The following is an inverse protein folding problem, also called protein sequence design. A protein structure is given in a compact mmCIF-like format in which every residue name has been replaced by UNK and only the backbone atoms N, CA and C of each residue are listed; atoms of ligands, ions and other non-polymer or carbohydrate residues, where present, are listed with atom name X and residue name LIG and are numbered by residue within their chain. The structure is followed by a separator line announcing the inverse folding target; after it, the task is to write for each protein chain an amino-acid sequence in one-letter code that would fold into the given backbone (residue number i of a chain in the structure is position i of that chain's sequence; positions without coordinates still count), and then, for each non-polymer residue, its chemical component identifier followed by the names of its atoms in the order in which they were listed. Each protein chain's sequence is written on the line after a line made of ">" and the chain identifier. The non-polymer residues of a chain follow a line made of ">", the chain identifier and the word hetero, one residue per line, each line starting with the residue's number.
data_IF_929108912529
#
_entry.id   IF_929108912529
#
_cell.length_a   1.000
_cell.length_b   1.000
_cell.length_c   1.000
_cell.angle_alpha   90.00
_cell.angle_beta   90.00
_cell.angle_gamma   90.00
#
_symmetry.space_group_name_H-M   'P 1'
#
loop_
_entity.id
_entity.type
_entity.pdbx_description
1 polymer ?
#
# COMPACT_ATOMS: atom_id res chain seq x y z
N UNK A 1 -41.01 -9.71 -1.07
CA UNK A 1 -40.71 -8.86 -0.03
C UNK A 1 -40.65 -7.72 -1.16
N UNK A 2 -41.66 -6.87 -2.11
CA UNK A 2 -41.05 -6.16 -3.11
C UNK A 2 -40.46 -4.39 -2.45
N UNK A 3 -41.31 -4.07 -1.39
CA UNK A 3 -40.67 -2.91 -0.75
C UNK A 3 -39.18 -2.68 -0.62
N UNK A 4 -38.43 -3.94 -0.71
CA UNK A 4 -36.75 -3.49 0.21
C UNK A 4 -36.30 -3.91 -1.47
N UNK A 5 -36.82 -4.82 -2.01
CA UNK A 5 -35.86 -4.71 -3.82
C UNK A 5 -36.12 -3.27 -4.66
N UNK A 6 -37.52 -2.52 -4.34
CA UNK A 6 -37.41 -1.03 -4.81
C UNK A 6 -36.29 -0.24 -3.91
N UNK A 7 -36.33 -0.14 -2.83
CA UNK A 7 -35.38 0.70 -2.24
C UNK A 7 -33.45 0.62 -2.24
N UNK A 8 -33.60 -0.94 -3.03
CA UNK A 8 -32.02 -1.31 -3.40
C UNK A 8 -31.89 -0.94 -4.42
N UNK A 9 -32.97 -1.19 -5.14
CA UNK A 9 -32.84 -0.80 -6.87
C UNK A 9 -32.60 1.06 -6.71
N UNK A 10 -33.42 1.46 -6.15
CA UNK A 10 -33.45 3.11 -5.70
C UNK A 10 -32.12 3.84 -5.20
N UNK A 11 -31.00 3.05 -4.14
CA UNK A 11 -30.25 3.53 -3.70
C UNK A 11 -29.37 3.15 -5.23
N UNK A 12 -29.30 2.09 -5.67
CA UNK A 12 -28.38 1.36 -7.03
C UNK A 12 -28.02 2.48 -8.18
N UNK A 13 -29.58 2.85 -8.20
CA UNK A 13 -29.66 3.90 -9.35
C UNK A 13 -28.84 5.11 -9.32
N UNK A 14 -29.58 5.59 -7.51
CA UNK A 14 -28.84 7.21 -7.32
C UNK A 14 -26.78 6.99 -7.42
N UNK A 15 -26.58 5.80 -7.55
CA UNK A 15 -25.20 5.65 -7.75
C UNK A 15 -24.60 5.61 -8.87
N UNK A 16 -26.03 5.09 -10.34
CA UNK A 16 -25.17 5.33 -11.63
C UNK A 16 -25.12 6.99 -12.36
N UNK A 17 -26.63 7.62 -11.35
CA UNK A 17 -27.03 8.89 -11.79
C UNK A 17 -25.79 10.00 -11.39
N UNK A 18 -24.96 9.75 -10.29
CA UNK A 18 -24.07 9.92 -10.10
C UNK A 18 -22.54 9.64 -10.81
N UNK A 19 -22.62 8.92 -11.08
CA UNK A 19 -21.24 8.01 -11.84
C UNK A 19 -20.27 7.38 -10.63
N UNK A 20 -20.45 7.13 -9.57
CA UNK A 20 -19.78 6.44 -8.31
C UNK A 20 -19.90 5.23 -8.64
N UNK A 21 -21.06 4.34 -9.10
CA UNK A 21 -21.54 3.02 -9.29
C UNK A 21 -19.85 2.79 -9.95
N UNK A 22 -19.41 1.50 -9.03
CA UNK A 22 -18.23 0.83 -9.63
C UNK A 22 -17.93 -0.76 -10.71
N UNK A 23 -17.80 -1.03 -11.41
CA UNK A 23 -17.78 -2.03 -12.01
C UNK A 23 -16.47 -2.66 -11.96
N UNK A 24 -15.87 -4.00 -11.24
CA UNK A 24 -14.17 -4.04 -11.28
C UNK A 24 -14.26 -4.55 -12.46
N UNK A 25 -12.80 -4.76 -12.45
CA UNK A 25 -12.06 -5.57 -13.53
C UNK A 25 -11.49 -6.61 -13.13
N UNK A 26 -11.82 -7.30 -14.04
CA UNK A 26 -11.69 -9.10 -13.02
C UNK A 26 -9.82 -9.00 -13.87
N UNK A 27 -8.76 -9.36 -12.53
CA UNK A 27 -7.41 -8.92 -12.72
C UNK A 27 -6.99 -10.12 -12.33
N UNK A 28 -6.09 -11.18 -12.49
CA UNK A 28 -5.33 -12.28 -12.20
C UNK A 28 -3.58 -11.80 -12.27
N UNK A 29 -2.96 -11.10 -11.02
CA UNK A 29 -2.17 -10.74 -11.47
C UNK A 29 -0.44 -11.85 -11.68
N UNK A 30 0.66 -12.10 -12.38
CA UNK A 30 1.49 -12.78 -12.38
C UNK A 30 2.95 -12.79 -11.29
N UNK A 31 2.73 -14.24 -10.76
CA UNK A 31 3.78 -14.07 -10.00
C UNK A 31 4.93 -14.19 -10.10
N UNK A 32 5.19 -14.65 -11.67
CA UNK A 32 6.72 -15.54 -11.91
C UNK A 32 6.76 -13.89 -12.99
N UNK A 33 6.05 -13.02 -13.48
CA UNK A 33 6.22 -12.00 -14.31
C UNK A 33 5.44 -10.66 -13.80
N UNK A 34 5.94 -10.15 -12.73
CA UNK A 34 5.78 -8.92 -12.17
C UNK A 34 5.78 -7.89 -13.00
N UNK A 35 5.03 -6.43 -13.12
CA UNK A 35 3.66 -6.28 -12.99
C UNK A 35 2.68 -6.78 -13.85
N UNK A 36 2.79 -7.59 -14.45
CA UNK A 36 2.10 -8.15 -15.86
C UNK A 36 1.24 -8.89 -15.18
N UNK A 37 -0.12 -9.16 -16.15
CA UNK A 37 -1.58 -9.85 -15.45
C UNK A 37 -2.24 -9.93 -16.42
N UNK A 38 -3.47 -11.00 -16.20
CA UNK A 38 -4.36 -11.60 -16.92
C UNK A 38 -5.70 -10.56 -16.80
N UNK A 39 -6.60 -10.00 -17.87
CA UNK A 39 -7.50 -9.51 -17.33
C UNK A 39 -8.84 -10.24 -18.45
N UNK A 40 -9.97 -10.19 -17.48
CA UNK A 40 -10.92 -11.40 -17.89
C UNK A 40 -12.58 -10.62 -17.66
N UNK A 41 -12.95 -9.49 -18.50
CA UNK A 41 -13.85 -9.00 -18.60
C UNK A 41 -14.37 -8.77 -19.61
N UNK A 42 -13.41 -9.03 -20.89
CA UNK A 42 -14.30 -8.83 -22.00
C UNK A 42 -13.25 -10.09 -22.53
N UNK A 43 -13.24 -11.13 -22.20
CA UNK A 43 -12.05 -12.21 -22.44
C UNK A 43 -11.07 -12.14 -22.23
N UNK A 44 -10.04 -13.37 -21.93
CA UNK A 44 -8.38 -13.05 -21.48
C UNK A 44 -7.51 -12.20 -22.28
N UNK A 45 -6.91 -11.37 -21.78
CA UNK A 45 -6.24 -10.50 -22.34
C UNK A 45 -5.16 -10.22 -21.81
N UNK A 46 -3.36 -10.28 -21.86
CA UNK A 46 -2.46 -10.03 -21.09
C UNK A 46 -2.38 -8.30 -20.90
N UNK A 47 -2.27 -7.79 -19.67
CA UNK A 47 -2.04 -6.54 -19.34
C UNK A 47 -0.91 -6.48 -18.67
N UNK A 48 -0.32 -4.78 -18.48
CA UNK A 48 0.46 -4.64 -17.34
C UNK A 48 -0.32 -3.71 -15.97
N UNK A 49 -0.36 -4.19 -14.96
CA UNK A 49 -0.98 -3.42 -14.01
C UNK A 49 0.12 -2.16 -13.41
N UNK A 50 -0.94 -1.33 -13.47
CA UNK A 50 0.13 0.16 -13.00
C UNK A 50 -0.82 0.71 -12.06
N UNK A 51 -1.71 0.66 -11.47
CA UNK A 51 -2.80 0.82 -9.95
C UNK A 51 -2.86 -0.27 -9.24
N UNK A 52 -1.49 -1.28 -8.91
CA UNK A 52 -1.00 -1.89 -8.14
C UNK A 52 -0.66 -1.03 -6.75
N UNK A 53 -1.23 -1.72 -5.52
CA UNK A 53 -0.35 -0.94 -3.91
C UNK A 53 0.57 -1.93 -3.39
N UNK A 54 0.76 -3.06 -4.43
CA UNK A 54 2.23 -4.10 -4.32
C UNK A 54 3.28 -3.35 -4.90
N UNK A 55 3.49 -2.03 -3.88
CA UNK A 55 4.41 -0.99 -4.56
C UNK A 55 5.80 -1.80 -4.70
N UNK A 56 6.11 -3.13 -4.15
CA UNK A 56 7.78 -3.47 -3.72
C UNK A 56 7.90 -4.76 -4.82
N UNK A 57 6.60 -5.52 -5.26
CA UNK A 57 6.41 -6.98 -5.61
C UNK A 57 6.34 -7.98 -4.54
N UNK A 58 6.54 -7.59 -3.06
CA UNK A 58 6.97 -8.31 -2.21
C UNK A 58 5.83 -9.61 -2.31
N UNK A 59 4.73 -9.56 -2.72
CA UNK A 59 3.38 -10.56 -3.28
C UNK A 59 4.06 -11.84 -3.80
N UNK A 60 5.31 -11.33 -4.44
CA UNK A 60 5.74 -12.93 -5.41
C UNK A 60 6.88 -12.51 -5.39
N UNK A 61 8.07 -12.25 -4.00
CA UNK A 61 9.23 -12.32 -3.87
C UNK A 61 9.24 -14.20 -3.27
N UNK A 62 10.49 -14.57 -3.84
CA UNK A 62 10.73 -15.95 -3.83
C UNK A 62 10.52 -16.31 -2.12
N UNK A 63 11.70 -15.23 -1.53
CA UNK A 63 11.64 -16.04 0.02
C UNK A 63 10.52 -15.75 0.75
N UNK A 64 9.52 -14.85 0.29
CA UNK A 64 7.84 -14.79 1.10
C UNK A 64 7.30 -16.00 0.04
N UNK A 65 7.30 -16.29 -0.74
CA UNK A 65 6.90 -17.17 -1.49
C UNK A 65 6.90 -18.88 -0.95
N UNK A 66 8.26 -19.14 -0.53
CA UNK A 66 8.66 -20.11 0.05
C UNK A 66 8.17 -20.30 1.53
N UNK A 67 8.18 -18.70 2.10
CA UNK A 67 8.09 -19.19 3.94
C UNK A 67 6.28 -19.13 3.96
N UNK A 68 5.68 -18.91 2.81
CA UNK A 68 4.61 -18.82 2.69
C UNK A 68 4.06 -20.83 2.78
N UNK A 69 4.77 -21.27 1.72
CA UNK A 69 4.31 -22.40 1.31
C UNK A 69 4.89 -23.63 2.72
N UNK A 70 6.11 -23.01 3.37
CA UNK A 70 6.44 -23.81 4.31
C UNK A 70 5.81 -23.88 5.40
N UNK A 71 5.19 -22.33 5.88
CA UNK A 71 3.76 -22.54 6.68
C UNK A 71 2.80 -23.29 6.49
N UNK A 72 1.97 -23.31 5.09
CA UNK A 72 0.91 -23.98 4.81
C UNK A 72 1.12 -25.83 5.26
N UNK A 73 2.44 -26.47 4.72
CA UNK A 73 2.53 -27.88 4.89
C UNK A 73 2.73 -27.64 6.29
N UNK A 74 3.22 -26.71 7.13
CA UNK A 74 3.44 -27.41 8.44
C UNK A 74 2.22 -26.83 9.76
N UNK A 75 1.15 -26.30 9.10
CA UNK A 75 0.35 -25.03 9.84
C UNK A 75 -0.97 -25.24 9.27
N UNK A 76 -1.52 -25.56 7.92
CA UNK A 76 -2.40 -25.88 7.07
C UNK A 76 -2.97 -24.25 7.32
N UNK A 77 -3.84 -24.22 6.24
CA UNK A 77 -4.41 -23.34 5.61
C UNK A 77 -5.04 -21.82 6.49
N UNK A 78 -5.33 -21.84 7.63
CA UNK A 78 -6.06 -20.57 8.54
C UNK A 78 -5.84 -20.86 9.69
N UNK A 79 -5.81 -20.22 10.95
CA UNK A 79 -5.34 -20.17 12.01
C UNK A 79 -6.85 -20.96 13.48
N UNK A 80 -8.03 -21.29 12.32
CA UNK A 80 -8.84 -21.72 12.80
C UNK A 80 -9.70 -21.45 14.61
N UNK A 81 -9.31 -20.23 14.72
CA UNK A 81 -10.09 -19.20 15.83
C UNK A 81 -9.87 -17.86 16.22
N UNK A 82 -10.03 -17.75 17.07
CA UNK A 82 -10.02 -15.89 17.51
C UNK A 82 -8.65 -15.91 18.36
N UNK A 83 -8.08 -15.05 18.47
CA UNK A 83 -6.52 -14.52 19.43
C UNK A 83 -6.92 -15.59 20.76
N UNK A 84 -8.15 -15.30 21.65
CA UNK A 84 -8.64 -15.66 22.65
C UNK A 84 -8.83 -17.41 22.51
N UNK A 85 -9.42 -17.90 21.44
CA UNK A 85 -10.04 -19.19 21.09
C UNK A 85 -8.96 -19.86 20.24
N UNK A 86 -7.62 -20.75 20.82
CA UNK A 86 -6.82 -21.27 19.55
C UNK A 86 -6.05 -20.57 18.40
N UNK A 87 -6.60 -19.68 18.16
CA UNK A 87 -6.38 -18.74 16.87
C UNK A 87 -4.69 -17.61 17.41
N UNK A 88 -3.94 -17.65 18.49
CA UNK A 88 -3.29 -16.73 18.79
C UNK A 88 -1.70 -17.65 18.38
N UNK A 89 -0.87 -17.87 17.45
CA UNK A 89 -0.22 -18.36 17.49
C UNK A 89 1.50 -17.82 17.52
N UNK A 90 2.71 -18.60 17.65
CA UNK A 90 3.77 -17.76 17.36
C UNK A 90 4.56 -16.96 16.83
N UNK A 91 3.79 -17.05 15.19
CA UNK A 91 3.59 -16.22 14.38
C UNK A 91 3.40 -14.97 14.26
N UNK A 92 1.91 -15.26 15.30
CA UNK A 92 1.56 -14.02 15.94
C UNK A 92 2.18 -12.85 16.43
N UNK A 93 2.46 -13.30 17.53
CA UNK A 93 3.75 -12.31 18.74
C UNK A 93 4.87 -12.69 17.88
N UNK A 94 5.49 -13.25 16.76
CA UNK A 94 6.72 -12.78 16.29
C UNK A 94 6.94 -11.37 15.43
N UNK A 95 5.72 -11.31 14.39
CA UNK A 95 5.22 -10.42 13.98
C UNK A 95 4.79 -8.97 14.47
N UNK A 96 3.97 -9.20 15.78
CA UNK A 96 3.90 -8.10 16.82
C UNK A 96 5.10 -7.56 17.14
N UNK A 97 5.95 -8.40 17.84
CA UNK A 97 7.45 -7.83 17.98
C UNK A 97 8.09 -7.31 17.26
N UNK A 98 8.00 -7.75 15.44
CA UNK A 98 9.44 -7.65 15.09
C UNK A 98 8.16 -5.77 14.35
N UNK A 99 7.02 -5.71 14.35
CA UNK A 99 6.42 -4.44 14.16
C UNK A 99 6.95 -3.44 15.09
N UNK A 100 6.90 -4.05 16.47
CA UNK A 100 6.78 -3.21 17.51
C UNK A 100 8.45 -2.45 16.98
N UNK A 101 9.35 -3.76 17.27
CA UNK A 101 10.82 -2.87 16.85
C UNK A 101 11.20 -2.25 15.89
N UNK A 102 10.47 -2.66 14.58
CA UNK A 102 10.35 -1.76 13.20
C UNK A 102 10.24 -0.01 13.62
N UNK A 103 8.92 -0.03 14.61
CA UNK A 103 8.71 1.10 15.03
C UNK A 103 9.30 2.00 16.02
N UNK A 104 9.97 1.57 16.60
CA UNK A 104 10.69 1.53 18.20
C UNK A 104 9.79 1.43 18.88
N UNK A 105 8.57 0.92 18.83
CA UNK A 105 7.53 1.09 20.34
C UNK A 105 7.32 0.24 20.87
N UNK A 106 7.00 0.24 22.18
CA UNK A 106 6.83 -0.92 23.18
C UNK A 106 6.26 -2.26 22.55
N UNK A 107 5.28 -1.64 22.01
CA UNK A 107 4.23 -3.17 21.29
C UNK A 107 3.57 -2.83 20.16
N UNK A 108 3.41 -3.66 19.58
CA UNK A 108 2.29 -3.88 18.39
C UNK A 108 0.74 -4.55 18.77
N UNK A 109 0.04 -4.83 18.03
CA UNK A 109 -1.08 -5.35 17.87
C UNK A 109 -1.55 -5.69 16.48
N UNK A 110 -1.97 -6.91 16.08
CA UNK A 110 -2.44 -7.08 14.74
C UNK A 110 -3.70 -7.41 14.45
N UNK A 111 -3.91 -6.77 13.68
CA UNK A 111 -5.43 -6.70 12.90
C UNK A 111 -5.71 -7.21 11.89
N UNK A 112 -6.97 -8.05 10.92
CA UNK A 112 -7.03 -8.55 10.05
C UNK A 112 -7.17 -7.49 8.07
N UNK A 113 -6.90 -6.32 8.96
CA UNK A 113 -6.64 -5.05 7.63
C UNK A 113 -6.20 -4.30 8.61
N UNK A 114 -5.15 -3.08 8.08
CA UNK A 114 -5.49 -1.52 8.63
C UNK A 114 -6.56 -0.84 8.62
N UNK A 115 -7.91 -0.91 7.75
CA UNK A 115 -9.10 -0.80 8.01
C UNK A 115 -9.76 -1.01 9.24
N UNK A 116 -9.59 -2.17 9.42
CA UNK A 116 -10.47 -2.66 10.83
C UNK A 116 -9.17 -2.40 11.93
N UNK A 117 -7.90 -2.15 12.15
CA UNK A 117 -6.93 -1.28 13.00
C UNK A 117 -7.20 -0.27 13.38
N UNK A 118 -7.62 0.63 12.07
CA UNK A 118 -8.15 1.88 12.61
C UNK A 118 -9.14 2.13 13.11
N UNK A 119 -10.25 1.75 12.78
CA UNK A 119 -11.90 1.46 13.13
C UNK A 119 -11.91 1.38 14.44
N UNK A 120 -11.19 0.12 14.73
CA UNK A 120 -11.18 -0.29 16.06
C UNK A 120 -10.53 0.07 17.17
N UNK A 121 -9.22 0.69 16.86
CA UNK A 121 -8.52 1.73 17.82
C UNK A 121 -8.74 2.78 18.18
N UNK A 122 -9.82 3.58 17.12
CA UNK A 122 -10.02 4.74 17.07
C UNK A 122 -11.39 5.24 18.03
N UNK A 123 -12.25 4.03 17.46
CA UNK A 123 -13.29 3.63 17.77
C UNK A 123 -13.31 3.62 19.55
N UNK A 124 -12.52 2.61 20.02
CA UNK A 124 -12.26 2.50 21.29
C UNK A 124 -11.65 3.38 22.03
N UNK A 125 -10.58 3.82 21.90
CA UNK A 125 -10.33 5.30 22.52
C UNK A 125 -11.33 6.50 22.69
N UNK A 126 -11.80 6.78 21.33
CA UNK A 126 -12.83 8.01 21.24
C UNK A 126 -14.00 7.35 22.80
N UNK A 127 -14.48 5.79 23.01
CA UNK A 127 -15.55 5.62 23.47
C UNK A 127 -15.18 5.54 25.22
N UNK A 128 -13.90 5.27 25.35
CA UNK A 128 -13.16 5.10 26.77
C UNK A 128 -12.18 5.80 27.24
N UNK A 129 -12.07 7.17 26.57
CA UNK A 129 -11.34 8.67 26.81
C UNK A 129 -12.12 9.28 27.24
N UNK A 130 -12.89 9.67 28.46
CA UNK A 130 -13.10 10.63 29.36
C UNK A 130 -13.78 11.97 28.40
N UNK A 131 -14.44 12.92 27.90
CA UNK A 131 -14.41 14.11 27.20
C UNK A 131 -13.44 14.02 26.26
N UNK A 132 -13.08 12.81 25.33
CA UNK A 132 -12.16 12.54 24.51
C UNK A 132 -12.82 13.74 22.72
N UNK A 133 -11.56 14.45 22.66
CA UNK A 133 -11.80 15.45 21.37
C UNK A 133 -11.24 14.95 20.39
N UNK A 134 -11.61 15.04 18.98
CA UNK A 134 -10.70 14.49 17.95
C UNK A 134 -10.14 15.54 16.52
N UNK A 135 -9.27 15.73 16.89
CA UNK A 135 -8.69 16.65 15.47
C UNK A 135 -8.47 15.98 14.17
N UNK A 136 -9.28 15.47 13.45
CA UNK A 136 -8.77 15.29 12.26
C UNK A 136 -8.47 15.88 10.71
N UNK A 137 -7.60 15.47 10.50
CA UNK A 137 -6.77 16.29 8.46
C UNK A 137 -8.80 15.24 7.66
N UNK A 138 -8.93 16.93 6.88
CA UNK A 138 -10.18 16.68 5.76
C UNK A 138 -9.92 15.78 5.02
N UNK A 139 -8.01 15.00 4.40
CA UNK A 139 -8.16 14.00 3.72
C UNK A 139 -7.71 12.68 4.46
N UNK A 140 -7.88 12.45 5.81
CA UNK A 140 -8.02 10.94 6.27
C UNK A 140 -8.68 10.15 5.78
N UNK A 141 -8.47 8.96 5.84
CA UNK A 141 -9.03 7.85 5.43
C UNK A 141 -10.25 7.42 5.54
N UNK A 142 -11.22 6.60 5.09
CA UNK A 142 -12.44 6.50 5.71
C UNK A 142 -12.64 5.30 6.13
N UNK A 143 -11.60 4.73 7.23
CA UNK A 143 -11.32 3.59 8.19
C UNK A 143 -11.52 4.80 9.31
N UNK A 144 -10.55 5.98 8.92
CA UNK A 144 -10.33 6.69 10.31
C UNK A 144 -11.85 7.26 10.47
N UNK A 145 -12.23 8.30 9.54
CA UNK A 145 -13.03 8.93 9.83
C UNK A 145 -14.83 8.37 10.11
N UNK A 146 -14.92 7.23 9.69
CA UNK A 146 -15.64 6.12 10.48
C UNK A 146 -16.09 5.82 11.72
N UNK A 147 -14.96 5.76 12.48
CA UNK A 147 -14.46 5.33 13.70
C UNK A 147 -15.25 6.16 14.64
N UNK A 148 -14.67 7.45 14.30
CA UNK A 148 -15.37 8.50 15.56
C UNK A 148 -16.19 9.30 15.12
N UNK A 149 -16.94 9.39 14.21
CA UNK A 149 -18.44 9.48 13.30
C UNK A 149 -19.39 9.01 14.38
N UNK A 150 -18.95 7.67 14.39
CA UNK A 150 -20.11 6.86 15.25
C UNK A 150 -20.46 7.22 16.72
N UNK A 151 -19.32 7.33 17.45
CA UNK A 151 -19.49 8.03 18.88
C UNK A 151 -19.72 9.10 18.64
N UNK A 152 -19.93 10.22 18.05
CA UNK A 152 -20.76 11.31 18.27
C UNK A 152 -19.43 12.06 19.00
N UNK A 153 -18.28 12.41 18.54
CA UNK A 153 -17.26 13.41 19.10
C UNK A 153 -16.79 14.34 18.08
N UNK A 154 -16.59 15.47 18.51
CA UNK A 154 -16.79 16.92 17.80
C UNK A 154 -15.36 17.36 17.11
N UNK A 155 -15.84 16.92 15.76
CA UNK A 155 -14.55 17.09 14.77
C UNK A 155 -14.66 18.73 14.47
N UNK A 156 -13.15 18.70 14.69
CA UNK A 156 -12.50 19.94 14.79
C UNK A 156 -11.19 20.25 13.69
N UNK A 157 -11.50 20.58 12.45
CA UNK A 157 -10.68 21.11 11.52
C UNK A 157 -10.05 22.51 11.18
N UNK A 158 -10.16 23.17 12.69
CA UNK A 158 -9.40 24.39 12.62
C UNK A 158 -8.34 24.45 14.20
N UNK A 159 -6.90 25.33 14.23
CA UNK A 159 -6.15 25.56 15.06
C UNK A 159 -7.11 25.41 16.23
N UNK A 160 -6.25 24.74 17.04
CA UNK A 160 -6.43 24.74 18.67
C UNK A 160 -5.84 26.08 19.21
N UNK A 161 -7.12 27.40 18.98
CA UNK A 161 -6.24 28.57 19.41
C UNK A 161 -7.05 28.77 20.81
N UNK A 162 -8.14 27.71 21.44
CA UNK A 162 -9.02 27.79 22.76
C UNK A 162 -9.66 27.04 23.47
N UNK A 163 -9.04 25.58 23.68
CA UNK A 163 -9.36 24.17 24.03
C UNK A 163 -8.61 24.09 25.42
N UNK A 164 -9.52 23.84 26.36
CA UNK A 164 -9.54 23.19 28.33
C UNK A 164 -8.77 22.25 28.23
N UNK A 165 -8.10 21.74 29.12
CA UNK A 165 -6.57 20.60 29.13
C UNK A 165 -7.34 19.32 29.41
N UNK A 166 -8.73 19.14 28.48
CA UNK A 166 -9.60 17.48 28.73
C UNK A 166 -8.97 17.13 27.81
N UNK A 167 -8.73 15.39 27.76
CA UNK A 167 -8.31 14.20 27.28
C UNK A 167 -8.40 15.35 25.80
N UNK A 168 -7.13 15.23 25.19
CA UNK A 168 -7.56 15.56 23.74
C UNK A 168 -6.53 14.59 22.95
N UNK A 169 -7.19 14.26 21.22
CA UNK A 169 -6.47 13.08 20.32
C UNK A 169 -6.31 13.93 18.89
N UNK A 170 -5.61 13.95 18.71
CA UNK A 170 -4.99 14.20 17.34
C UNK A 170 -4.69 13.06 15.94
N UNK A 171 -5.33 13.51 15.17
CA UNK A 171 -4.87 12.15 14.27
C UNK A 171 -4.24 12.69 13.10
N UNK A 172 -3.03 12.37 12.21
CA UNK A 172 -3.02 12.79 11.19
C UNK A 172 -2.23 11.88 10.40
N UNK A 173 -1.73 11.68 8.54
CA UNK A 173 -1.07 11.21 8.25
C UNK A 173 -1.09 11.69 6.61
N UNK A 174 -0.11 11.19 6.24
CA UNK A 174 -0.07 11.35 4.62
C UNK A 174 -0.91 10.80 4.00
N UNK A 175 -1.24 11.69 2.75
CA UNK A 175 -2.68 11.72 1.90
C UNK A 175 -2.29 10.72 1.26
N UNK A 176 -2.81 9.56 0.83
CA UNK A 176 -2.73 8.72 -0.47
C UNK A 176 -3.48 9.68 -1.63
N UNK A 177 -4.60 10.29 -1.26
CA UNK A 177 -4.81 10.78 -2.88
C UNK A 177 -4.08 12.34 -3.78
N UNK A 178 -3.50 12.56 -2.78
CA UNK A 178 -2.13 13.70 -3.17
C UNK A 178 -1.06 13.44 -3.12
N UNK A 179 -0.70 12.17 -2.52
CA UNK A 179 0.98 12.13 -2.53
C UNK A 179 1.43 12.67 -1.61
N UNK A 180 1.09 14.06 -1.24
CA UNK A 180 1.52 15.07 0.04
C UNK A 180 2.20 14.47 1.10
N UNK A 181 3.15 14.89 1.67
CA UNK A 181 3.52 14.74 3.16
C UNK A 181 3.33 15.12 4.22
N UNK A 182 2.66 15.00 5.39
CA UNK A 182 2.31 15.43 6.32
C UNK A 182 3.63 16.17 7.10
N UNK A 183 3.34 17.35 7.28
CA UNK A 183 4.25 18.17 8.07
C UNK A 183 4.35 17.78 9.39
N UNK A 184 5.07 15.94 10.00
CA UNK A 184 4.90 15.67 10.97
C UNK A 184 5.58 16.07 12.13
N UNK A 185 6.46 16.89 11.99
CA UNK A 185 7.34 17.52 13.11
C UNK A 185 6.26 18.98 13.69
N UNK A 186 5.77 19.41 12.97
CA UNK A 186 5.06 20.26 13.85
C UNK A 186 3.34 19.93 14.02
N UNK A 187 2.70 18.79 13.56
CA UNK A 187 2.10 18.37 14.03
C UNK A 187 2.32 17.73 15.37
N UNK A 188 3.12 16.79 15.42
CA UNK A 188 3.42 15.89 16.88
C UNK A 188 3.60 16.89 17.93
N UNK A 189 4.22 18.84 17.87
CA UNK A 189 4.77 19.88 18.58
C UNK A 189 3.63 20.31 19.18
N UNK A 190 2.42 20.56 17.95
CA UNK A 190 1.55 20.66 18.36
C UNK A 190 0.67 20.31 19.71
N UNK A 191 0.46 18.53 18.91
CA UNK A 191 -0.64 17.69 19.65
C UNK A 191 0.28 17.95 21.08
N UNK A 192 1.58 17.51 21.25
CA UNK A 192 1.95 17.46 22.70
C UNK A 192 2.51 19.06 23.44
N UNK A 193 2.08 20.11 22.82
CA UNK A 193 2.22 20.65 23.48
C UNK A 193 0.83 21.48 24.22
N UNK A 194 -0.34 20.52 22.95
CA UNK A 194 -1.44 21.21 23.74
C UNK A 194 -2.06 19.82 25.08
N UNK A 195 -1.44 18.97 25.18
CA UNK A 195 -1.55 17.54 26.09
C UNK A 195 -2.00 16.39 25.28
N UNK A 196 -2.06 16.60 24.18
CA UNK A 196 -2.40 15.62 22.97
C UNK A 196 -1.95 14.29 23.36
N UNK A 197 -2.66 13.36 22.58
CA UNK A 197 -1.51 11.91 21.85
C UNK A 197 -2.02 12.17 19.95
N UNK A 198 -0.84 11.46 19.30
CA UNK A 198 -0.66 11.46 17.98
C UNK A 198 -0.91 10.23 17.59
N UNK A 199 -1.73 9.88 16.24
CA UNK A 199 -2.02 8.76 15.90
C UNK A 199 -1.87 8.96 14.16
N UNK A 200 -0.87 8.21 14.11
CA UNK A 200 0.16 8.50 12.54
C UNK A 200 -0.35 6.96 11.90
N UNK A 201 -1.27 7.25 10.98
CA UNK A 201 -1.40 6.01 9.70
C UNK A 201 -0.30 6.17 8.80
N UNK A 202 0.37 5.51 8.90
CA UNK A 202 1.62 5.44 7.69
C UNK A 202 2.01 4.20 7.24
N UNK A 203 0.48 4.13 6.53
CA UNK A 203 0.05 2.91 5.28
C UNK A 203 0.67 2.74 3.78
N UNK A 204 0.60 4.00 3.50
CA UNK A 204 1.47 4.23 2.17
C UNK A 204 2.69 4.72 2.68
N UNK A 205 3.52 4.67 3.54
CA UNK A 205 5.16 4.88 3.70
C UNK A 205 5.84 3.39 4.51
N UNK A 206 5.21 2.75 4.85
CA UNK A 206 6.27 1.37 5.88
C UNK A 206 6.32 0.89 4.57
N UNK A 207 7.66 0.31 4.55
CA UNK A 207 8.29 -0.43 3.74
C UNK A 207 8.80 0.34 2.88
N UNK A 208 8.52 1.81 2.33
CA UNK A 208 8.74 2.74 1.48
C UNK A 208 9.74 3.71 2.02
N UNK A 209 10.19 4.08 3.47
CA UNK A 209 10.76 4.88 3.90
C UNK A 209 11.56 4.80 4.95
N UNK A 210 12.32 5.75 5.27
CA UNK A 210 13.83 5.03 5.93
C UNK A 210 14.19 3.83 5.91
N UNK A 211 15.44 4.42 6.95
CA UNK A 211 16.89 3.32 6.55
C UNK A 211 16.32 1.67 6.37
N UNK A 212 15.36 1.78 7.70
CA UNK A 212 14.78 0.52 7.90
C UNK A 212 13.63 -0.41 7.18
N UNK A 213 12.50 0.76 6.58
CA UNK A 213 11.51 0.84 5.67
C UNK A 213 10.14 1.45 6.64
N UNK A 214 10.32 1.80 8.01
CA UNK A 214 9.35 2.29 9.07
C UNK A 214 8.74 3.48 8.73
N UNK A 215 8.87 4.31 7.45
CA UNK A 215 7.44 5.19 7.16
C UNK A 215 8.27 6.15 7.43
N UNK A 216 7.89 7.45 7.50
CA UNK A 216 8.08 9.06 7.29
C UNK A 216 8.54 9.40 8.51
N UNK A 217 8.18 8.86 9.40
CA UNK A 217 8.91 8.66 11.02
C UNK A 217 9.89 8.94 11.13
N UNK A 218 10.66 7.40 10.53
CA UNK A 218 11.81 6.89 10.58
C UNK A 218 12.97 8.13 9.86
N UNK A 219 12.28 7.91 8.48
CA UNK A 219 12.84 9.40 7.97
C UNK A 219 13.39 10.69 8.55
N UNK A 220 12.60 10.94 8.94
CA UNK A 220 12.92 12.49 9.75
C UNK A 220 13.11 12.67 11.34
N UNK A 221 13.22 11.30 12.01
CA UNK A 221 13.55 10.80 13.06
C UNK A 221 12.77 11.10 14.30
N UNK A 222 11.66 11.10 13.67
CA UNK A 222 10.53 11.33 14.42
C UNK A 222 9.63 10.34 15.10
N UNK A 223 10.11 8.89 14.97
CA UNK A 223 9.36 8.00 15.51
C UNK A 223 9.09 8.00 16.80
N UNK A 224 10.05 8.82 18.01
CA UNK A 224 10.11 9.27 18.94
C UNK A 224 8.48 9.82 19.96
N UNK A 225 8.32 10.73 18.55
CA UNK A 225 7.05 11.76 18.94
C UNK A 225 5.45 11.22 18.50
N UNK A 226 5.39 9.97 17.97
CA UNK A 226 4.28 9.08 17.31
C UNK A 226 4.02 8.41 18.36
N UNK A 227 3.01 8.71 19.24
CA UNK A 227 2.25 8.49 20.14
C UNK A 227 1.70 6.50 20.22
N UNK A 228 0.77 6.71 18.81
CA UNK A 228 0.12 5.87 17.88
C UNK A 228 0.32 5.37 16.80
N UNK A 229 1.12 4.46 16.04
CA UNK A 229 1.19 4.34 14.41
C UNK A 229 0.89 3.16 14.02
N UNK A 230 -0.36 3.39 13.08
CA UNK A 230 -0.99 2.32 12.29
C UNK A 230 -0.50 2.21 10.84
N UNK A 231 -0.91 0.85 10.11
CA UNK A 231 0.06 0.19 9.43
C UNK A 231 -0.21 -1.02 8.45
N UNK A 232 0.30 -0.84 7.56
CA UNK A 232 -0.76 -2.08 6.55
C UNK A 232 -0.02 -3.25 6.00
N UNK A 233 0.20 -4.94 6.12
CA UNK A 233 0.96 -5.71 5.77
C UNK A 233 0.50 -5.64 3.93
N UNK A 234 -0.49 -5.09 3.61
CA UNK A 234 -1.04 -5.23 2.21
C UNK A 234 -0.80 -4.33 1.02
N UNK A 235 0.12 -3.73 0.94
CA UNK A 235 0.86 -2.99 0.44
C UNK A 235 2.65 -3.01 -0.10
N UNK A 236 3.34 -2.23 0.52
CA UNK A 236 5.18 -2.89 0.39
C UNK A 236 5.03 -3.75 1.13
N UNK A 237 4.56 -4.49 2.21
CA UNK A 237 5.13 -5.89 2.56
C UNK A 237 4.36 -6.95 1.75
N UNK A 238 3.24 -6.76 0.53
CA UNK A 238 2.46 -7.63 -0.25
C UNK A 238 1.83 -8.51 0.35
N UNK A 239 1.26 -8.96 1.48
CA UNK A 239 0.54 -9.98 1.99
C UNK A 239 -1.24 -9.22 2.31
N UNK A 240 -1.56 -9.36 3.21
CA UNK A 240 -2.72 -9.06 3.75
C UNK A 240 -2.96 -8.83 5.18
N UNK A 241 -3.67 -7.98 5.89
CA UNK A 241 -3.06 -7.29 7.13
C UNK A 241 -3.47 -5.50 8.08
N UNK A 242 -3.36 -5.71 9.17
CA UNK A 242 -2.93 -4.06 9.49
C UNK A 242 -2.38 -4.31 10.70
N UNK A 243 -1.78 -3.05 11.62
CA UNK A 243 -1.58 -3.55 12.52
C UNK A 243 -1.59 -2.26 13.77
N UNK A 244 -1.64 -2.08 14.87
CA UNK A 244 -0.78 -0.34 15.61
C UNK A 244 -0.24 -1.20 16.11
N UNK A 245 1.18 0.30 16.33
CA UNK A 245 2.17 0.01 16.90
C UNK A 245 2.19 1.34 18.29
N UNK A 246 2.12 1.16 19.55
CA UNK A 246 2.20 2.53 20.46
C UNK A 246 3.50 1.74 21.71
N UNK A 247 2.64 2.48 22.91
CA UNK A 247 3.02 1.72 24.46
C UNK A 247 2.07 0.20 24.46
N UNK A 248 3.01 -0.29 25.34
CA UNK A 248 1.91 -1.81 26.08
C UNK A 248 0.66 -1.30 26.55
N UNK A 249 0.50 -0.37 27.26
CA UNK A 249 -0.89 -0.22 27.31
C UNK A 249 -1.65 0.10 27.18
N UNK A 250 -1.27 1.44 26.11
CA UNK A 250 -2.12 1.43 24.83
C UNK A 250 -2.27 0.04 24.05
N UNK A 251 -1.96 -0.32 23.55
CA UNK A 251 -2.14 -1.84 22.99
C UNK A 251 -2.81 -3.07 23.62
N UNK A 252 -2.04 -3.00 25.32
CA UNK A 252 -2.84 -4.21 26.05
C UNK A 252 -4.34 -3.04 26.24
N UNK A 253 -4.36 -2.22 26.53
CA UNK A 253 -5.86 -1.70 26.31
C UNK A 253 -7.01 -2.14 24.86
N UNK A 254 -6.69 -2.06 23.66
CA UNK A 254 -6.96 -2.26 22.79
C UNK A 254 -7.45 -3.28 22.34
N UNK A 255 -5.93 -4.25 22.86
CA UNK A 255 -6.86 -6.06 22.94
C UNK A 255 -7.79 -6.07 24.08
N UNK A 256 -7.85 -5.62 24.64
CA UNK A 256 -8.73 -5.81 25.75
C UNK A 256 -10.15 -5.56 25.66
N UNK A 257 -10.31 -4.37 24.95
CA UNK A 257 -11.77 -3.60 24.35
C UNK A 257 -12.04 -3.53 23.38
N UNK A 258 -11.06 -3.70 21.67
CA UNK A 258 -11.66 -3.36 20.60
C UNK A 258 -12.24 -4.87 20.50
N UNK A 259 -13.84 -4.18 19.84
CA UNK A 259 -14.42 -5.58 19.34
C UNK A 259 -14.18 -6.31 18.22
N UNK A 260 -13.51 -5.44 17.25
CA UNK A 260 -13.20 -5.96 16.04
C UNK A 260 -11.60 -6.34 15.80
N UNK A 261 -11.57 -6.56 17.05
CA UNK A 261 -10.03 -7.50 17.31
C UNK A 261 -10.12 -8.77 18.16
N UNK A 262 -11.39 -8.63 19.20
CA UNK A 262 -11.70 -10.20 20.03
C UNK A 262 -12.20 -11.06 19.25
N UNK A 263 -13.69 -10.26 18.27
CA UNK A 263 -14.61 -10.99 17.57
C UNK A 263 -14.88 -11.29 16.45
N UNK A 264 -13.21 -11.87 16.11
CA UNK A 264 -12.72 -12.12 14.71
C UNK A 264 -11.86 -13.29 14.64
N UNK A 265 -12.17 -13.96 13.56
CA UNK A 265 -10.85 -14.81 13.68
C UNK A 265 -9.63 -14.15 13.32
N UNK A 266 -8.66 -14.83 13.67
CA UNK A 266 -7.22 -14.57 13.53
C UNK A 266 -6.62 -14.55 11.91
N UNK A 267 -5.30 -13.61 12.17
CA UNK A 267 -4.89 -14.10 10.45
C UNK A 267 -4.23 -15.29 10.41
N UNK A 268 -4.13 -15.91 8.77
CA UNK A 268 -3.73 -17.61 8.79
C UNK A 268 -2.40 -17.36 9.24
N UNK A 269 -1.74 -18.53 9.76
CA UNK A 269 -0.02 -18.41 9.95
C UNK A 269 0.68 -18.49 8.43
N UNK A 270 0.09 -18.98 7.47
CA UNK A 270 0.70 -18.61 5.78
C UNK A 270 1.13 -17.42 5.24
N UNK A 271 -0.15 -16.36 6.19
CA UNK A 271 -0.22 -14.25 5.71
C UNK A 271 0.99 -14.10 6.75
N UNK A 272 1.11 -14.88 7.75
CA UNK A 272 1.43 -14.47 9.12
C UNK A 272 3.31 -14.23 8.95
N UNK A 273 3.70 -15.72 8.21
CA UNK A 273 4.76 -15.92 7.70
C UNK A 273 5.70 -15.27 6.51
N UNK A 274 4.91 -15.07 6.00
CA UNK A 274 5.00 -14.39 4.59
C UNK A 274 4.98 -12.95 4.60
N UNK A 275 4.18 -12.09 6.07
CA UNK A 275 4.57 -10.88 6.26
C UNK A 275 5.92 -10.45 7.05
N UNK A 276 5.62 -11.80 7.77
CA UNK A 276 6.84 -11.60 8.93
C UNK A 276 8.38 -11.76 7.95
N UNK A 277 8.66 -12.68 6.73
CA UNK A 277 9.43 -12.73 6.15
C UNK A 277 9.72 -11.17 5.08
N UNK A 278 8.26 -10.77 4.88
CA UNK A 278 8.62 -9.50 4.12
C UNK A 278 9.39 -8.62 4.87
N UNK A 279 8.82 -8.27 5.78
CA UNK A 279 8.93 -6.84 7.14
C UNK A 279 10.67 -7.07 7.06
N UNK A 280 11.49 -8.28 7.36
CA UNK A 280 12.68 -8.56 7.65
C UNK A 280 13.54 -8.62 6.37
N UNK A 281 13.11 -8.49 5.14
CA UNK A 281 13.77 -8.29 3.96
C UNK A 281 13.82 -6.64 3.88
N UNK A 282 12.53 -5.93 3.92
CA UNK A 282 12.60 -4.84 3.82
C UNK A 282 13.31 -3.70 4.69
N UNK A 283 13.40 -4.52 6.01
CA UNK A 283 14.48 -4.24 6.64
C UNK A 283 15.76 -4.57 6.77
N UNK A 284 16.20 -5.71 5.56
CA UNK A 284 17.61 -5.80 5.66
C UNK A 284 19.05 -4.71 4.96
N UNK A 285 19.92 -4.44 4.82
CA UNK A 285 20.89 -4.31 3.99
C UNK A 285 20.52 -4.34 2.79
N UNK A 286 20.52 -5.33 2.31
CA UNK A 286 20.15 -5.43 0.91
C UNK A 286 19.04 -4.83 -0.12
N UNK A 287 17.89 -4.45 0.92
CA UNK A 287 16.73 -3.55 0.59
C UNK A 287 17.25 -2.06 0.52
N UNK A 288 18.20 -1.71 1.33
CA UNK A 288 18.69 -0.23 1.42
C UNK A 288 19.45 0.19 -0.11
N UNK A 289 20.09 -0.71 -0.98
CA UNK A 289 20.55 -0.50 -2.28
C UNK A 289 19.82 -0.23 -3.20
N UNK A 290 18.32 -1.63 -3.10
CA UNK A 290 17.01 -1.21 -3.88
C UNK A 290 16.02 0.03 -3.65
N UNK A 291 15.94 0.36 -2.60
CA UNK A 291 15.34 2.19 -2.31
C UNK A 291 16.01 3.20 -2.57
N UNK A 292 17.65 3.00 -3.02
CA UNK A 292 18.23 3.96 -3.80
C UNK A 292 17.76 4.48 -5.50
N UNK A 293 16.92 3.09 -5.87
CA UNK A 293 17.26 3.02 -7.51
C UNK A 293 15.02 3.59 -7.74
N UNK A 294 14.52 3.37 -6.33
CA UNK A 294 13.53 4.29 -6.24
C UNK A 294 13.43 5.97 -6.15
N UNK A 295 14.67 6.22 -5.41
CA UNK A 295 14.96 7.35 -5.18
C UNK A 295 15.45 8.38 -6.43
N UNK A 296 15.58 7.23 -7.38
CA UNK A 296 16.54 7.95 -8.99
C UNK A 296 15.53 7.56 -9.62
N UNK A 297 14.50 7.20 -9.67
CA UNK A 297 12.83 7.85 -10.10
C UNK A 297 12.43 8.94 -9.44
N UNK A 298 12.37 9.18 -8.36
CA UNK A 298 12.40 10.46 -7.89
C UNK A 298 12.79 11.37 -8.48
N UNK A 299 14.12 11.16 -9.02
CA UNK A 299 14.96 12.41 -9.92
C UNK A 299 13.95 12.50 -10.88
N UNK A 300 14.04 12.17 -11.74
CA UNK A 300 13.10 12.01 -12.86
C UNK A 300 11.70 12.21 -13.47
N UNK A 301 11.35 12.05 -12.35
CA UNK A 301 9.40 12.22 -12.11
C UNK A 301 9.05 13.85 -11.77
N UNK A 302 10.12 13.90 -10.78
CA UNK A 302 10.18 15.39 -10.06
C UNK A 302 9.70 16.74 -11.00
N UNK A 303 10.80 16.61 -11.98
CA UNK A 303 10.90 17.67 -12.67
C UNK A 303 9.68 17.81 -13.65
N UNK A 304 8.68 16.70 -13.69
CA UNK A 304 7.45 17.03 -14.63
C UNK A 304 5.76 16.37 -13.85
N UNK A 305 6.14 16.39 -12.60
CA UNK A 305 4.67 16.68 -11.91
C UNK A 305 4.27 17.34 -10.43
N UNK A 306 5.86 17.47 -10.39
CA UNK A 306 5.61 18.21 -8.87
C UNK A 306 5.40 17.47 -7.58
N UNK A 307 5.69 15.95 -7.70
CA UNK A 307 4.87 14.99 -6.45
C UNK A 307 5.97 14.96 -5.73
N UNK A 308 5.85 14.38 -4.41
CA UNK A 308 6.65 14.69 -3.24
C UNK A 308 6.26 13.39 -2.98
N UNK A 309 6.18 12.15 -3.73
CA UNK A 309 5.81 10.71 -2.99
C UNK A 309 5.79 9.92 -4.19
N UNK A 310 5.86 8.21 -4.01
CA UNK A 310 5.70 7.60 -4.89
C UNK A 310 4.31 7.21 -5.54
N UNK A 311 3.43 8.35 -5.52
CA UNK A 311 2.31 8.47 -6.02
C UNK A 311 2.19 9.48 -6.76
N UNK A 312 2.27 9.03 -8.58
CA UNK A 312 1.49 9.85 -9.40
C UNK A 312 0.65 10.12 -9.88
N UNK A 313 0.30 11.15 -9.90
CA UNK A 313 -1.48 11.38 -10.08
C UNK A 313 -1.19 12.41 -11.48
N UNK A 314 -2.18 11.89 -11.94
CA UNK A 314 -2.25 12.48 -13.65
C UNK A 314 -3.97 13.27 -13.14
N UNK A 315 -3.32 14.56 -13.80
CA UNK A 315 -4.52 15.68 -13.21
C UNK A 315 -5.13 15.29 -14.76
N UNK A 316 -6.66 14.70 -14.57
CA UNK A 316 -7.53 14.81 -15.76
C UNK A 316 -7.57 16.54 -16.53
N UNK A 317 -7.03 17.12 -17.90
CA UNK A 317 -6.86 17.73 -18.58
C UNK A 317 -6.79 17.92 -19.67
N UNK A 318 -7.89 17.74 -20.60
CA UNK A 318 -7.70 17.55 -22.09
C UNK A 318 -6.41 18.19 -22.77
N UNK A 319 -4.76 16.99 -22.52
CA UNK A 319 -4.34 17.82 -23.27
C UNK A 319 -3.39 16.61 -23.83
N UNK A 320 -2.57 16.45 -24.98
CA UNK A 320 -2.03 15.45 -25.96
C UNK A 320 -0.65 15.48 -25.07
N UNK A 321 -0.21 15.89 -24.04
CA UNK A 321 0.97 15.53 -23.53
C UNK A 321 0.84 14.37 -22.72
N UNK A 322 -0.51 14.07 -22.45
CA UNK A 322 -0.53 12.54 -21.68
C UNK A 322 -0.16 11.57 -22.28
N UNK A 323 -0.42 11.39 -23.60
CA UNK A 323 0.28 10.22 -24.10
C UNK A 323 1.67 10.22 -24.45
N UNK A 324 2.54 11.48 -24.47
CA UNK A 324 3.66 11.43 -24.59
C UNK A 324 4.56 11.71 -23.37
N UNK A 325 4.07 12.13 -22.22
CA UNK A 325 4.53 11.34 -20.86
C UNK A 325 4.38 10.57 -20.72
N UNK A 326 3.00 9.97 -20.50
CA UNK A 326 2.92 8.24 -20.52
C UNK A 326 4.08 7.61 -21.38
N UNK A 327 4.60 7.89 -22.58
CA UNK A 327 4.96 7.24 -23.47
C UNK A 327 6.27 7.24 -23.39
N UNK A 328 6.67 8.52 -23.03
CA UNK A 328 8.52 8.50 -22.40
C UNK A 328 8.60 8.03 -20.85
N UNK A 329 7.42 7.94 -20.16
CA UNK A 329 7.46 7.31 -18.45
C UNK A 329 7.40 5.78 -19.16
N UNK A 330 6.79 5.20 -19.75
CA UNK A 330 6.75 3.84 -20.23
C UNK A 330 8.02 3.55 -20.84
N UNK A 331 8.35 4.26 -21.77
CA UNK A 331 10.05 3.77 -22.26
C UNK A 331 10.79 3.62 -21.32
N UNK A 332 11.06 4.54 -20.66
CA UNK A 332 12.17 4.67 -19.26
C UNK A 332 11.61 3.12 -18.12
N UNK A 333 10.36 3.11 -17.96
CA UNK A 333 10.24 1.99 -17.11
C UNK A 333 10.18 0.72 -17.82
N UNK A 334 10.04 0.86 -19.25
CA UNK A 334 10.28 -0.87 -19.75
C UNK A 334 12.14 -1.05 -19.94
N UNK A 335 12.76 -0.14 -20.29
CA UNK A 335 14.19 -0.60 -20.24
C UNK A 335 14.86 -1.00 -18.72
N UNK A 336 14.26 -0.22 -17.68
CA UNK A 336 14.63 -0.08 -16.33
C UNK A 336 14.40 -1.53 -16.03
N UNK A 337 12.52 -2.07 -16.18
CA UNK A 337 12.46 -3.38 -16.30
C UNK A 337 13.33 -4.33 -16.71
N UNK A 338 13.57 -4.14 -17.86
CA UNK A 338 14.35 -4.83 -19.02
C UNK A 338 15.63 -5.42 -17.97
N UNK A 339 16.15 -3.81 -17.67
CA UNK A 339 17.65 -3.91 -16.91
C UNK A 339 17.66 -4.90 -15.67
N UNK A 340 16.50 -5.03 -14.99
CA UNK A 340 16.52 -5.45 -13.59
C UNK A 340 16.03 -6.81 -13.80
N UNK A 341 15.24 -7.25 -14.66
CA UNK A 341 14.99 -8.71 -15.32
C UNK A 341 16.02 -9.28 -15.44
N UNK A 342 17.28 -8.86 -16.13
CA UNK A 342 18.69 -8.99 -17.26
C UNK A 342 19.27 -9.85 -16.13
N UNK A 343 19.47 -8.54 -14.88
CA UNK A 343 20.43 -8.60 -13.78
C UNK A 343 20.16 -9.71 -13.12
N UNK A 344 18.42 -9.92 -12.90
CA UNK A 344 18.00 -11.25 -12.05
C UNK A 344 18.42 -12.25 -12.81
N UNK A 345 17.84 -12.28 -14.09
CA UNK A 345 18.43 -13.80 -15.07
C UNK A 345 20.04 -13.82 -14.80
N UNK A 346 20.36 -12.99 -15.02
CA UNK A 346 22.37 -13.49 -14.90
C UNK A 346 22.42 -13.95 -13.17
N UNK A 347 21.77 -13.69 -11.92
CA UNK A 347 21.89 -14.44 -10.71
C UNK A 347 21.23 -15.62 -10.56
N UNK A 348 20.15 -16.15 -11.90
CA UNK A 348 19.36 -16.87 -11.98
C UNK A 348 20.22 -17.97 -13.28
N UNK A 349 20.91 -17.74 -13.65
CA UNK A 349 21.85 -18.68 -14.25
C UNK A 349 21.58 -18.53 -15.89
N UNK A 350 20.49 -18.11 -16.41
CA UNK A 350 19.90 -17.50 -17.74
C UNK A 350 19.98 -16.36 -18.80
N UNK A 351 21.24 -16.62 -19.39
CA UNK A 351 21.41 -15.36 -20.31
C UNK A 351 20.36 -15.41 -21.79
N UNK A 352 19.60 -14.45 -21.94
CA UNK A 352 19.17 -14.05 -23.01
C UNK A 352 19.43 -12.63 -23.29
N UNK A 353 20.51 -12.56 -24.52
CA UNK A 353 20.90 -11.38 -25.09
C UNK A 353 19.83 -10.68 -26.20
N UNK A 354 18.74 -9.86 -25.98
CA UNK A 354 18.79 -8.72 -26.70
C UNK A 354 19.82 -7.66 -26.98
N UNK A 355 19.65 -7.93 -28.46
CA UNK A 355 20.99 -6.53 -28.78
C UNK A 355 19.50 -5.67 -29.60
N UNK A 356 19.56 -4.04 -29.27
CA UNK A 356 19.03 -3.04 -29.71
C UNK A 356 19.82 -2.08 -30.88
N UNK A 357 19.06 -2.61 -32.01
CA UNK A 357 19.44 -1.81 -33.35
C UNK A 357 18.79 -0.12 -33.21
N UNK A 358 19.74 1.18 -33.78
CA UNK A 358 19.18 2.67 -33.44
C UNK A 358 19.86 2.46 -35.17
N UNK A 359 18.56 2.64 -36.01
CA UNK A 359 18.83 3.35 -37.74
C UNK A 359 18.36 4.41 -37.46
N UNK A 360 19.55 5.66 -37.89
CA UNK A 360 18.67 6.94 -38.37
C UNK A 360 18.92 7.21 -39.70
N UNK A 361 18.19 7.08 -40.61
CA UNK A 361 18.19 7.72 -41.94
C UNK A 361 17.79 6.85 -43.32
N UNK A 362 17.49 7.39 -44.06
CA UNK A 362 16.21 6.34 -45.12
C UNK A 362 17.54 6.16 -45.95
N UNK A 363 17.15 5.03 -46.85
CA UNK A 363 17.36 4.93 -47.87
C UNK A 363 16.76 3.19 -48.21
N UNK A 364 15.85 3.06 -49.68
CA UNK A 364 15.71 2.09 -50.37
C UNK A 364 16.46 1.05 -51.01
N UNK A 365 16.51 -0.35 -50.75
CA UNK A 365 17.68 -1.35 -51.51
C UNK A 365 16.74 -2.79 -51.21
N UNK A 366 16.84 -3.20 -52.24
CA UNK A 366 16.05 -4.55 -52.90
C UNK A 366 16.30 -5.72 -52.70
N UNK A 367 15.80 -6.93 -52.31
CA UNK A 367 15.90 -8.15 -52.80
C UNK A 367 17.14 -9.32 -51.79
N UNK A 368 16.83 -10.38 -51.14
CA UNK A 368 17.74 -11.33 -51.56
C UNK A 368 17.52 -12.29 -50.52
N UNK A 369 16.91 -12.98 -51.11
CA UNK A 369 16.42 -14.47 -50.47
C UNK A 369 17.56 -15.50 -49.64
N UNK A 370 17.15 -15.80 -48.01
CA UNK A 370 17.10 -17.28 -47.93
C UNK A 370 16.47 -17.61 -46.65
N UNK A 371 15.53 -18.44 -46.67
CA UNK A 371 15.15 -19.51 -45.82
C UNK A 371 15.14 -19.47 -44.29
N UNK A 372 14.08 -19.52 -43.73
CA UNK A 372 13.14 -20.56 -42.74
C UNK A 372 12.87 -20.40 -41.32
N UNK A 373 11.37 -20.45 -40.70
CA UNK A 373 10.65 -20.84 -39.61
C UNK A 373 10.32 -19.23 -38.95
N UNK A 374 9.21 -18.35 -39.07
CA UNK A 374 8.15 -18.32 -38.24
C UNK A 374 8.67 -18.04 -36.61
N UNK A 375 8.42 -16.81 -36.42
CA UNK A 375 7.74 -16.12 -35.11
C UNK A 375 6.91 -15.16 -35.51
N UNK A 376 5.98 -14.46 -35.59
CA UNK A 376 5.34 -13.70 -35.64
C UNK A 376 5.40 -12.56 -35.03
N UNK A 377 5.84 -11.26 -35.69
CA UNK A 377 5.43 -9.69 -35.12
C UNK A 377 5.34 -9.46 -33.90
N UNK A 378 6.56 -8.92 -33.20
CA UNK A 378 6.24 -8.06 -32.02
C UNK A 378 6.67 -6.47 -32.21
N UNK A 379 6.43 -6.13 -33.77
CA UNK A 379 7.01 -4.61 -33.90
C UNK A 379 5.94 -3.59 -34.79
N UNK A 380 4.68 -4.62 -35.06
CA UNK A 380 3.73 -3.99 -36.28
C UNK A 380 2.25 -3.48 -35.43
N UNK A 381 2.51 -3.16 -33.66
CA UNK A 381 1.02 -2.41 -33.47
C UNK A 381 1.33 -1.26 -32.25
N UNK A 382 2.29 0.09 -33.23
CA UNK A 382 2.19 1.07 -32.26
C UNK A 382 1.91 2.33 -33.22
N UNK A 383 0.50 2.07 -34.08
CA UNK A 383 0.21 2.73 -35.17
C UNK A 383 -1.59 2.76 -35.45
N UNK A 384 -1.89 2.55 -35.00
CA UNK A 384 -3.92 2.22 -34.64
C UNK A 384 -4.32 2.59 -33.14
N UNK A 385 -4.26 3.48 -32.62
CA UNK A 385 -4.57 3.75 -31.96
C UNK A 385 -5.19 5.50 -31.40
N UNK A 386 -4.73 6.01 -33.00
CA UNK A 386 -5.34 7.60 -33.13
C UNK A 386 -7.10 7.67 -34.10
N UNK A 387 -7.14 6.06 -34.34
CA UNK A 387 -8.87 6.30 -35.31
C UNK A 387 -9.70 5.51 -34.46
N UNK A 388 -10.23 5.09 -33.38
CA UNK A 388 -12.05 5.51 -33.20
C UNK A 388 -12.36 5.85 -31.79
#
# INVERSE_FOLDING_TARGET
>A
NAFYETFFHDQIMQKKLDHSYRVFKKVNRSATNFPSAKEYSWGERPITVWCSNDYLGMSCHPEVKKAVRESLDKHGAGAGGTRNISGNTLYHETLEAELASLHQKPAALLFTSCYVANDSTLFTLARTLPGCHIFSDAGNHASMIKAYRIVGVKHIFKPVAKFDKSSKLWFRTVTFMTGAVCPLDDLCYVAHKYGAITYIDEVHAVGLYGDNGAGIGEREGLMGEMDIISGTLGKAFGNIGGYIAGSSNLVDMVRSYAAGFIFTTSLPPTVLSGALTAVRILRSDESRTSSRHQAMFRFEVKDLSGATSYIIRSCKGNDETLIDLIMNTLYLIMIQTIKWCRRWGELCGKTTTMVGQRSLGGRVWTSGQTTKRSQPDALMWIYELCTF
#
